data_IF_048530972753
#
_entry.id   IF_048530972753
#
_cell.length_a   1.000
_cell.length_b   1.000
_cell.length_c   1.000
_cell.angle_alpha   90.00
_cell.angle_beta   90.00
_cell.angle_gamma   90.00
#
_symmetry.space_group_name_H-M   'P 1'
#
loop_
_entity.id
_entity.type
_entity.pdbx_description
1 polymer ?
#
# COMPACT_ATOMS: atom_id res chain seq x y z
N UNK A 1 -28.93 -25.83 12.39
CA UNK A 1 -27.59 -25.67 12.63
C UNK A 1 -27.31 -24.84 11.43
N UNK A 2 -27.25 -23.54 10.92
CA UNK A 2 -26.50 -23.55 9.89
C UNK A 2 -25.36 -23.18 9.84
N UNK A 3 -24.56 -24.05 9.63
CA UNK A 3 -23.11 -23.71 9.03
C UNK A 3 -22.85 -23.09 8.13
N UNK A 4 -21.76 -21.55 8.66
CA UNK A 4 -21.99 -20.17 7.85
C UNK A 4 -20.66 -20.41 7.59
N UNK A 5 -20.98 -21.02 5.95
CA UNK A 5 -19.79 -21.39 5.20
C UNK A 5 -18.71 -20.03 4.76
N UNK A 6 -18.01 -20.28 5.71
CA UNK A 6 -17.00 -18.88 4.84
C UNK A 6 -16.06 -18.93 4.26
N UNK A 7 -15.74 -19.16 3.09
CA UNK A 7 -14.50 -19.82 2.58
C UNK A 7 -13.53 -18.74 2.86
N UNK A 8 -12.35 -18.93 3.13
CA UNK A 8 -11.07 -18.47 3.62
C UNK A 8 -9.89 -18.47 2.78
N UNK A 9 -10.01 -17.18 2.54
CA UNK A 9 -8.23 -17.18 1.32
C UNK A 9 -6.98 -16.25 2.63
N UNK A 10 -6.06 -16.86 2.24
CA UNK A 10 -5.17 -16.88 3.33
C UNK A 10 -3.70 -16.11 2.52
N UNK A 11 -3.07 -15.26 2.29
CA UNK A 11 -1.75 -15.18 1.83
C UNK A 11 -0.72 -15.12 2.64
N UNK A 12 -0.08 -16.27 2.25
CA UNK A 12 1.73 -16.17 2.86
C UNK A 12 2.70 -16.09 2.28
N UNK A 13 3.33 -14.28 2.20
CA UNK A 13 4.32 -13.92 1.76
C UNK A 13 5.62 -14.67 2.52
N UNK A 14 6.93 -14.77 1.25
CA UNK A 14 7.84 -15.64 1.60
C UNK A 14 8.55 -14.41 2.86
N UNK A 15 8.31 -13.13 2.99
CA UNK A 15 8.65 -12.34 4.27
C UNK A 15 7.59 -12.06 4.94
N UNK A 16 7.63 -12.50 6.37
CA UNK A 16 6.46 -12.54 7.08
C UNK A 16 6.21 -10.97 7.53
N UNK A 17 7.50 -10.00 7.17
CA UNK A 17 7.77 -8.84 8.16
C UNK A 17 6.97 -7.71 7.28
N UNK A 18 6.60 -8.30 6.14
CA UNK A 18 6.51 -7.01 4.74
C UNK A 18 7.04 -6.40 4.24
N UNK A 19 8.36 -6.42 5.10
CA UNK A 19 8.68 -5.07 4.60
C UNK A 19 9.99 -5.15 3.18
N UNK A 20 9.64 -4.29 2.35
CA UNK A 20 10.91 -4.56 1.09
C UNK A 20 11.05 -3.02 0.70
N UNK A 21 12.15 -3.16 -0.08
CA UNK A 21 12.77 -2.07 -0.30
C UNK A 21 11.89 -1.71 -2.04
N UNK A 22 12.84 -0.53 -2.55
CA UNK A 22 11.89 -0.10 -4.14
C UNK A 22 12.63 -1.42 -4.85
N UNK A 23 12.04 -1.62 -6.34
CA UNK A 23 12.63 -2.76 -7.16
C UNK A 23 12.47 -4.14 -6.56
N UNK A 24 13.00 -4.14 -5.47
CA UNK A 24 12.24 -5.80 -4.88
C UNK A 24 11.02 -6.73 -5.43
N UNK A 25 11.67 -7.84 -5.50
CA UNK A 25 10.48 -9.12 -5.83
C UNK A 25 9.72 -9.24 -4.44
N UNK A 26 8.53 -9.11 -4.42
CA UNK A 26 7.15 -9.77 -3.71
C UNK A 26 6.81 -10.81 -4.08
N UNK A 27 6.89 -12.04 -3.51
CA UNK A 27 6.52 -13.38 -3.58
C UNK A 27 6.15 -14.15 -2.55
N UNK A 28 5.07 -15.22 -2.67
CA UNK A 28 4.56 -16.07 -1.92
C UNK A 28 3.38 -16.85 -2.39
N UNK A 29 2.61 -17.64 -1.41
CA UNK A 29 1.84 -18.78 -1.95
C UNK A 29 0.23 -18.53 -1.49
N UNK A 30 -0.80 -18.12 -2.41
CA UNK A 30 -2.33 -18.05 -1.62
C UNK A 30 -2.87 -19.15 -1.43
N UNK A 31 -3.39 -19.22 -0.34
CA UNK A 31 -4.41 -20.63 0.18
C UNK A 31 -5.71 -20.53 0.23
N UNK A 32 -6.41 -21.42 -0.51
CA UNK A 32 -7.96 -20.49 -0.48
C UNK A 32 -8.82 -22.06 -0.32
N UNK A 33 -9.06 -22.37 0.93
CA UNK A 33 -10.59 -23.28 1.80
C UNK A 33 -11.90 -22.79 1.11
N UNK A 34 -12.22 -23.60 0.03
CA UNK A 34 -13.80 -23.50 -0.72
C UNK A 34 -14.71 -24.46 0.05
N UNK A 35 -15.20 -23.87 1.01
CA UNK A 35 -16.25 -24.81 1.91
C UNK A 35 -17.90 -24.86 1.22
N UNK A 36 -18.21 -24.61 0.13
CA UNK A 36 -19.00 -24.22 -1.11
C UNK A 36 -18.85 -25.72 -2.04
N UNK A 37 -20.18 -26.10 -2.19
CA UNK A 37 -20.08 -27.13 -3.42
C UNK A 37 -19.42 -27.03 -4.52
N UNK A 38 -19.88 -25.34 -4.94
CA UNK A 38 -19.59 -24.75 -6.43
C UNK A 38 -19.67 -23.13 -6.20
N UNK A 39 -18.05 -22.56 -6.51
CA UNK A 39 -17.57 -21.18 -6.59
C UNK A 39 -17.71 -21.02 -7.83
N UNK A 40 -18.17 -19.91 -8.15
CA UNK A 40 -18.09 -19.18 -9.50
C UNK A 40 -17.17 -17.45 -9.20
N UNK A 41 -16.38 -17.46 -9.80
CA UNK A 41 -15.10 -16.37 -9.91
C UNK A 41 -14.96 -16.12 -11.06
N UNK A 42 -14.66 -14.46 -11.86
CA UNK A 42 -14.24 -14.37 -12.83
C UNK A 42 -12.86 -14.36 -13.45
N UNK A 43 -12.58 -14.10 -12.21
CA UNK A 43 -11.14 -14.07 -11.98
C UNK A 43 -10.32 -14.11 -10.22
N UNK A 44 -9.11 -14.50 -10.36
CA UNK A 44 -8.37 -14.27 -8.88
C UNK A 44 -6.73 -13.69 -9.13
N UNK A 45 -6.84 -12.42 -8.74
CA UNK A 45 -5.86 -11.79 -9.04
C UNK A 45 -5.25 -10.74 -7.77
N UNK A 46 -3.89 -11.10 -7.37
CA UNK A 46 -3.36 -9.95 -6.82
C UNK A 46 -3.32 -8.40 -7.07
N UNK A 47 -3.43 -7.57 -6.03
CA UNK A 47 -2.76 -6.18 -6.55
C UNK A 47 -1.55 -5.51 -5.68
N UNK A 48 -0.84 -4.91 -6.18
CA UNK A 48 -0.45 -4.03 -5.25
C UNK A 48 -0.52 -2.85 -5.83
N UNK A 49 -0.92 -1.55 -4.42
CA UNK A 49 -1.51 -0.46 -4.72
C UNK A 49 -0.56 0.36 -3.59
N UNK A 50 0.25 1.77 -3.89
CA UNK A 50 0.69 2.68 -3.36
C UNK A 50 -0.25 3.98 -3.23
N UNK A 51 -0.95 4.83 -2.44
CA UNK A 51 -1.43 5.79 -2.28
C UNK A 51 -1.13 6.94 -1.61
N UNK A 52 -1.32 8.18 -1.99
CA UNK A 52 -0.62 9.48 -0.93
C UNK A 52 -2.15 9.82 -0.43
N UNK A 53 -1.82 10.57 0.75
CA UNK A 53 -2.87 11.31 1.32
C UNK A 53 -2.29 12.49 1.68
N UNK A 54 -3.08 13.50 1.55
CA UNK A 54 -3.03 15.03 2.32
C UNK A 54 -4.01 15.48 2.00
N UNK A 55 -4.14 16.97 3.25
CA UNK A 55 -5.25 18.19 3.35
C UNK A 55 -4.62 19.11 2.80
N UNK A 56 -5.45 20.19 2.42
CA UNK A 56 -5.18 21.27 2.04
C UNK A 56 -6.10 22.09 3.08
N UNK A 57 -6.07 23.65 3.21
CA UNK A 57 -6.92 24.23 4.02
C UNK A 57 -7.59 25.30 2.81
N UNK A 58 -8.87 25.66 2.56
CA UNK A 58 -9.50 26.63 1.93
C UNK A 58 -9.88 27.81 3.02
N UNK A 59 -10.25 28.92 2.54
CA UNK A 59 -10.50 30.22 3.28
C UNK A 59 -11.74 30.29 2.19
N UNK A 60 -13.30 30.69 2.73
CA UNK A 60 -14.16 31.11 1.62
C UNK A 60 -14.84 32.13 2.42
N UNK A 61 -14.87 33.70 1.76
CA UNK A 61 -15.27 35.22 2.39
C UNK A 61 -16.85 34.63 2.02
N UNK A 62 -17.87 34.46 2.73
CA UNK A 62 -19.37 34.66 2.41
C UNK A 62 -19.88 36.23 2.88
N UNK A 63 -20.27 36.75 2.28
CA UNK A 63 -21.05 37.91 2.75
C UNK A 63 -22.31 37.60 3.08
N UNK A 64 -23.28 37.97 4.24
CA UNK A 64 -24.42 37.66 4.82
C UNK A 64 -25.20 38.68 4.20
N UNK A 65 -26.83 38.26 4.02
CA UNK A 65 -27.93 39.05 3.74
C UNK A 65 -27.52 40.62 4.27
N UNK A 66 -26.71 40.52 5.78
CA UNK A 66 -26.45 42.06 6.52
C UNK A 66 -25.39 42.91 6.08
N UNK A 67 -24.70 41.99 5.30
CA UNK A 67 -23.71 42.86 4.69
C UNK A 67 -22.36 42.70 5.68
N UNK A 68 -22.18 41.76 6.68
CA UNK A 68 -21.51 41.20 7.65
C UNK A 68 -20.55 39.80 6.63
N UNK A 69 -19.00 40.38 6.81
CA UNK A 69 -17.96 38.95 6.05
C UNK A 69 -17.94 38.18 7.29
N UNK A 70 -18.20 36.69 6.78
CA UNK A 70 -18.22 35.84 7.56
C UNK A 70 -16.83 35.18 6.78
N UNK A 71 -15.67 34.49 7.29
CA UNK A 71 -14.82 33.68 6.94
C UNK A 71 -14.98 32.38 7.52
N UNK A 72 -14.04 31.66 6.93
CA UNK A 72 -15.03 30.11 6.99
C UNK A 72 -13.57 29.30 6.51
N UNK A 73 -12.91 28.60 7.65
CA UNK A 73 -12.09 27.66 7.37
C UNK A 73 -12.43 26.04 7.20
N UNK A 74 -12.35 25.47 6.10
CA UNK A 74 -12.42 24.25 5.77
C UNK A 74 -11.04 23.56 5.48
N UNK A 75 -10.87 22.35 5.72
CA UNK A 75 -10.18 21.39 5.34
C UNK A 75 -10.49 20.22 4.92
N UNK A 76 -9.82 20.35 3.28
CA UNK A 76 -10.04 19.32 2.79
C UNK A 76 -9.02 18.33 2.32
N UNK A 77 -9.46 16.82 2.27
CA UNK A 77 -8.61 15.87 2.21
C UNK A 77 -8.26 15.35 1.22
N UNK A 78 -7.49 14.71 0.41
CA UNK A 78 -7.19 14.29 -0.81
C UNK A 78 -6.62 12.65 -0.81
N UNK A 79 -6.85 11.64 -1.42
CA UNK A 79 -6.59 10.85 -1.10
C UNK A 79 -6.21 10.56 -3.00
N UNK A 80 -4.96 10.19 -3.01
CA UNK A 80 -4.48 9.89 -4.61
C UNK A 80 -3.49 8.58 -4.91
N UNK A 81 -3.96 7.78 -5.83
CA UNK A 81 -3.11 6.18 -5.80
C UNK A 81 -2.34 6.86 -6.75
N UNK A 82 -1.20 6.40 -6.79
CA UNK A 82 0.41 6.49 -7.59
C UNK A 82 0.50 5.38 -7.93
N UNK A 83 0.27 4.07 -7.41
CA UNK A 83 0.66 2.35 -7.93
C UNK A 83 -0.49 2.20 -8.04
N UNK A 84 -0.73 1.42 -8.97
CA UNK A 84 -1.45 -0.30 -9.16
C UNK A 84 -1.20 -1.24 -9.98
N UNK A 85 -0.66 -2.08 -9.39
CA UNK A 85 -0.04 -3.60 -10.53
C UNK A 85 -0.57 -4.18 -9.99
N UNK A 86 -1.37 -4.75 -11.13
CA UNK A 86 -1.91 -6.34 -10.75
C UNK A 86 -1.27 -7.32 -11.65
N UNK A 87 -1.25 -8.75 -11.10
CA UNK A 87 -0.91 -10.09 -11.05
C UNK A 87 -2.05 -11.12 -11.30
N UNK A 88 -2.29 -11.53 -12.45
CA UNK A 88 -3.34 -12.61 -12.37
C UNK A 88 -2.96 -13.89 -11.78
N UNK A 89 -3.62 -14.36 -11.04
CA UNK A 89 -2.79 -15.62 -10.32
C UNK A 89 -3.94 -16.96 -10.85
N UNK A 90 -5.02 -16.98 -11.20
CA UNK A 90 -6.12 -17.47 -12.05
C UNK A 90 -7.17 -16.22 -12.80
N UNK A 91 -6.70 -17.51 -14.18
CA UNK A 91 -7.96 -17.28 -14.97
C UNK A 91 -8.74 -18.17 -16.35
N UNK A 92 -9.96 -17.42 -16.35
CA UNK A 92 -10.94 -18.77 -17.35
C UNK A 92 -10.28 -18.96 -18.41
N UNK A 93 -10.17 -20.28 -18.62
CA UNK A 93 -9.28 -20.90 -19.18
C UNK A 93 -10.10 -20.38 -21.00
N UNK A 94 -9.10 -20.72 -22.15
CA UNK A 94 -10.35 -20.08 -23.68
C UNK A 94 -11.22 -20.93 -23.77
N UNK A 95 -12.43 -19.74 -23.57
CA UNK A 95 -13.50 -20.21 -24.49
C UNK A 95 -14.53 -20.46 -22.89
N UNK A 96 -13.99 -20.33 -21.91
CA UNK A 96 -14.63 -20.40 -20.63
C UNK A 96 -14.92 -18.71 -19.86
N UNK A 97 -16.09 -18.23 -19.51
CA UNK A 97 -16.42 -17.20 -18.70
C UNK A 97 -16.31 -17.19 -17.85
N UNK A 98 -16.01 -17.70 -16.74
CA UNK A 98 -15.54 -17.87 -15.25
C UNK A 98 -15.28 -19.18 -15.33
N UNK A 99 -14.12 -19.06 -13.78
CA UNK A 99 -13.58 -19.95 -13.39
C UNK A 99 -14.63 -20.79 -12.25
N UNK A 100 -14.43 -22.15 -11.95
CA UNK A 100 -15.69 -23.27 -11.49
C UNK A 100 -14.56 -23.63 -10.30
N UNK A 101 -14.99 -23.17 -9.05
CA UNK A 101 -14.16 -23.57 -7.86
C UNK A 101 -14.94 -24.64 -6.92
N UNK A 102 -14.83 -25.83 -6.90
CA UNK A 102 -15.48 -27.07 -6.16
C UNK A 102 -15.09 -26.45 -4.61
N UNK A 103 -15.69 -27.45 -3.96
CA UNK A 103 -15.37 -27.78 -2.78
C UNK A 103 -14.25 -28.55 -2.81
N UNK A 104 -12.99 -27.66 -1.71
CA UNK A 104 -12.05 -28.12 -1.81
C UNK A 104 -10.64 -27.17 -1.43
N UNK A 105 -9.11 -27.48 -1.52
CA UNK A 105 -8.08 -26.68 -0.95
C UNK A 105 -7.63 -26.24 -2.59
N UNK A 106 -7.19 -25.19 -2.36
CA UNK A 106 -6.27 -24.65 -3.52
C UNK A 106 -5.44 -23.55 -2.92
N UNK A 107 -3.94 -23.92 -3.97
CA UNK A 107 -2.79 -22.88 -3.47
C UNK A 107 -2.36 -22.52 -4.93
N UNK A 108 -2.19 -21.44 -4.84
CA UNK A 108 -1.01 -21.17 -5.65
C UNK A 108 -0.25 -19.98 -5.78
N UNK A 109 1.41 -20.31 -6.06
CA UNK A 109 1.99 -19.53 -5.91
C UNK A 109 2.15 -18.06 -6.75
N UNK A 110 2.67 -16.89 -6.41
CA UNK A 110 2.57 -15.60 -6.92
C UNK A 110 3.86 -14.87 -7.17
N UNK A 111 4.81 -14.30 -7.86
CA UNK A 111 5.77 -13.11 -7.90
C UNK A 111 5.25 -11.50 -8.47
N UNK A 112 5.46 -10.81 -8.17
CA UNK A 112 5.48 -9.63 -8.70
C UNK A 112 6.92 -9.29 -8.06
N UNK A 113 7.74 -7.68 -9.09
CA UNK A 113 8.34 -7.01 -9.37
C UNK A 113 8.19 -5.65 -8.30
N UNK A 114 8.19 -4.75 -7.27
CA UNK A 114 7.78 -3.55 -7.28
C UNK A 114 8.80 -2.09 -8.07
N UNK A 115 8.23 -1.22 -8.63
CA UNK A 115 8.86 -0.45 -9.66
C UNK A 115 10.16 0.10 -8.24
N UNK A 116 10.94 0.60 -9.29
CA UNK A 116 12.38 0.93 -8.76
C UNK A 116 12.80 2.47 -8.16
N UNK A 117 11.30 2.89 -8.30
CA UNK A 117 11.24 4.17 -7.78
C UNK A 117 10.14 4.57 -7.09
N UNK A 118 9.71 4.36 -5.64
CA UNK A 118 8.89 4.45 -5.12
C UNK A 118 9.19 5.43 -3.74
N UNK A 119 8.29 6.18 -3.01
CA UNK A 119 8.65 7.08 -2.36
C UNK A 119 8.33 6.51 -1.10
N UNK A 120 9.28 5.94 0.37
CA UNK A 120 9.17 5.57 1.46
C UNK A 120 8.00 5.72 1.91
N UNK A 121 7.09 4.62 2.45
CA UNK A 121 6.17 4.53 3.24
C UNK A 121 6.47 5.38 4.47
N UNK A 122 5.04 6.55 4.77
CA UNK A 122 5.26 7.18 5.60
C UNK A 122 3.94 7.45 6.11
N UNK A 123 3.84 6.60 7.29
CA UNK A 123 2.73 6.20 8.24
C UNK A 123 2.73 6.52 9.57
N UNK A 124 2.71 7.66 9.83
CA UNK A 124 2.98 8.33 11.23
C UNK A 124 1.10 7.66 12.25
N UNK A 125 0.47 7.44 11.67
CA UNK A 125 -0.69 7.04 11.94
C UNK A 125 -1.96 6.41 11.01
N UNK A 126 -3.34 5.56 11.65
CA UNK A 126 -3.41 5.23 10.19
C UNK A 126 -4.76 6.71 9.91
N UNK A 127 -5.05 7.60 10.85
CA UNK A 127 -5.49 9.19 10.76
C UNK A 127 -5.13 9.89 10.49
N UNK A 128 -3.89 10.11 10.27
CA UNK A 128 -2.76 11.50 10.23
C UNK A 128 -2.52 11.83 8.82
N UNK A 129 -2.35 13.01 8.09
CA UNK A 129 -2.29 13.40 7.09
C UNK A 129 -0.95 14.43 7.17
N UNK A 130 0.10 14.49 6.47
CA UNK A 130 0.23 13.63 5.48
C UNK A 130 0.57 11.82 5.25
N UNK A 131 0.31 10.63 4.43
CA UNK A 131 0.61 9.60 4.46
C UNK A 131 0.87 9.11 3.00
N UNK A 132 1.87 8.20 2.71
CA UNK A 132 2.52 6.94 1.73
C UNK A 132 2.12 6.03 2.40
N UNK A 133 0.97 5.53 1.52
CA UNK A 133 0.99 3.91 2.26
C UNK A 133 0.54 2.62 0.87
N UNK A 134 1.13 1.56 1.07
CA UNK A 134 1.47 0.52 0.65
C UNK A 134 0.49 -0.64 0.79
N UNK A 135 -0.05 -1.15 -0.15
CA UNK A 135 -0.57 -2.90 0.23
C UNK A 135 -0.75 -3.82 -0.75
N UNK A 136 -0.66 -4.55 0.09
CA UNK A 136 -1.07 -5.91 -0.97
C UNK A 136 -2.66 -6.38 -1.04
N UNK A 137 -3.51 -6.69 -2.22
CA UNK A 137 -4.83 -7.07 -1.59
C UNK A 137 -4.69 -8.31 -2.46
N UNK A 138 -5.43 -9.13 -2.39
CA UNK A 138 -5.91 -10.52 -2.93
C UNK A 138 -7.19 -10.22 -3.21
N UNK A 139 -7.86 -10.49 -4.46
CA UNK A 139 -9.48 -10.25 -4.47
C UNK A 139 -9.82 -11.55 -5.67
N UNK A 140 -10.83 -12.09 -5.00
CA UNK A 140 -12.05 -12.88 -6.10
C UNK A 140 -12.64 -12.54 -6.53
N UNK A 141 -12.82 -12.15 -7.83
CA UNK A 141 -13.58 -11.38 -8.37
C UNK A 141 -14.94 -12.17 -8.51
N UNK A 142 -15.83 -12.02 -8.38
CA UNK A 142 -17.26 -12.50 -8.30
C UNK A 142 -18.27 -11.49 -9.76
N UNK A 143 -18.83 -12.56 -10.45
CA UNK A 143 -19.77 -12.18 -10.95
C UNK A 143 -20.55 -10.75 -10.84
N UNK A 144 -20.90 -9.67 -11.94
CA UNK A 144 -21.10 -8.59 -11.20
C UNK A 144 -22.72 -8.24 -10.18
N UNK A 145 -23.09 -9.12 -9.92
CA UNK A 145 -24.28 -9.24 -8.78
C UNK A 145 -23.87 -9.52 -7.61
N UNK A 146 -22.76 -10.40 -7.26
CA UNK A 146 -21.85 -10.52 -6.12
C UNK A 146 -21.22 -9.60 -5.77
N UNK A 147 -20.54 -9.27 -4.53
CA UNK A 147 -20.13 -8.88 -4.15
C UNK A 147 -18.31 -8.88 -4.25
N UNK A 148 -17.59 -8.68 -5.00
CA UNK A 148 -16.00 -9.36 -4.50
C UNK A 148 -15.46 -10.19 -3.13
N UNK A 149 -14.90 -10.56 -2.71
CA UNK A 149 -13.96 -11.08 -1.53
C UNK A 149 -12.84 -10.60 -1.48
N UNK A 150 -12.06 -9.95 -0.69
CA UNK A 150 -10.92 -9.12 -0.85
C UNK A 150 -9.94 -9.03 0.59
N UNK A 151 -8.80 -9.82 0.35
CA UNK A 151 -8.37 -9.39 1.91
C UNK A 151 -7.02 -8.52 1.80
N UNK A 152 -6.41 -7.59 2.40
CA UNK A 152 -5.54 -6.83 2.35
C UNK A 152 -4.22 -6.86 3.07
N UNK A 153 -2.87 -6.72 2.96
CA UNK A 153 -1.95 -7.07 3.43
C UNK A 153 -1.10 -5.20 3.31
N UNK A 154 -1.15 -4.88 4.49
CA UNK A 154 -0.09 -3.38 4.73
C UNK A 154 1.19 -3.85 4.34
N UNK A 155 1.79 -2.97 3.40
CA UNK A 155 3.85 -3.45 2.74
C UNK A 155 4.19 -1.67 3.85
N UNK A 156 5.79 -2.22 4.33
CA UNK A 156 5.96 -1.32 3.98
C UNK A 156 7.18 -0.80 3.18
N UNK A 157 7.45 -0.01 2.68
CA UNK A 157 8.41 0.19 1.43
C UNK A 157 9.42 1.57 2.19
N UNK A 158 10.86 0.80 1.45
CA UNK A 158 11.66 1.55 1.93
C UNK A 158 12.36 2.20 0.08
N UNK A 159 12.60 3.39 -0.30
CA UNK A 159 13.48 3.86 -1.15
C UNK A 159 14.90 3.22 -0.92
N UNK A 160 15.62 2.91 -2.29
CA UNK A 160 16.92 2.54 -2.45
C UNK A 160 17.81 3.83 -2.74
N UNK A 161 18.55 3.90 -1.61
CA UNK A 161 19.08 5.71 -1.21
C UNK A 161 20.51 5.40 -1.97
N UNK A 162 21.43 5.83 -2.73
CA UNK A 162 22.64 5.55 -2.84
C UNK A 162 23.26 7.12 -3.00
N UNK A 163 23.96 7.32 -1.55
CA UNK A 163 24.52 9.02 -1.50
C UNK A 163 25.51 9.41 -2.01
N UNK A 164 26.06 8.39 -3.17
CA UNK A 164 26.82 8.72 -3.80
C UNK A 164 26.13 9.34 -5.02
N UNK A 165 25.01 9.44 -5.85
CA UNK A 165 24.45 10.18 -6.53
C UNK A 165 23.42 11.07 -5.94
N UNK A 166 23.33 11.47 -4.71
CA UNK A 166 23.01 12.56 -4.20
C UNK A 166 23.49 14.01 -4.06
N UNK A 167 23.55 14.86 -4.55
CA UNK A 167 24.14 16.17 -4.53
C UNK A 167 23.94 16.40 -2.85
N UNK A 168 25.78 16.56 -2.51
CA UNK A 168 25.97 17.08 -0.77
C UNK A 168 26.13 16.09 -0.11
N UNK A 169 25.43 14.29 -0.76
CA UNK A 169 24.97 13.04 0.28
C UNK A 169 26.91 12.70 0.83
N UNK A 170 27.26 12.98 0.28
CA UNK A 170 28.91 12.46 0.69
C UNK A 170 29.59 13.90 1.22
N UNK A 171 28.85 15.01 1.50
CA UNK A 171 29.90 16.19 2.00
C UNK A 171 29.73 16.04 3.78
N UNK A 172 30.87 16.07 4.66
CA UNK A 172 30.92 16.59 5.63
C UNK A 172 29.97 17.78 6.25
N UNK A 173 29.27 17.64 7.07
CA UNK A 173 28.49 19.13 7.53
C UNK A 173 29.02 19.27 8.79
N UNK A 174 30.05 20.11 9.08
CA UNK A 174 30.54 21.07 10.24
C UNK A 174 29.17 21.97 10.81
N UNK A 175 29.17 21.85 11.71
CA UNK A 175 28.29 22.96 12.58
C UNK A 175 29.12 23.85 13.64
N UNK A 176 29.32 24.92 13.65
CA UNK A 176 29.99 25.95 14.67
C UNK A 176 28.96 26.20 15.57
N UNK A 177 29.71 25.76 16.73
CA UNK A 177 28.65 26.24 17.78
C UNK A 177 28.70 27.61 18.38
N UNK A 178 27.23 28.19 17.99
CA UNK A 178 26.88 29.89 18.24
C UNK A 178 26.15 29.89 19.69
N UNK A 179 25.55 28.62 20.49
CA UNK A 179 24.80 29.37 21.40
C UNK A 179 25.01 27.94 22.44
N UNK A 180 24.77 28.55 23.74
CA UNK A 180 25.09 27.89 24.70
C UNK A 180 23.73 26.84 25.57
N UNK A 181 22.85 27.48 25.18
CA UNK A 181 21.32 26.95 25.57
C UNK A 181 20.73 26.06 24.21
N UNK A 182 21.30 25.48 23.42
CA UNK A 182 21.13 24.63 22.35
C UNK A 182 21.47 23.34 22.10
N UNK A 183 21.18 22.37 22.58
CA UNK A 183 21.07 20.71 21.92
C UNK A 183 21.41 20.49 20.55
N UNK A 184 23.03 20.22 20.34
CA UNK A 184 23.36 20.03 19.05
C UNK A 184 24.02 18.64 19.12
N UNK A 185 22.91 17.47 17.79
CA UNK A 185 23.94 16.15 18.07
C UNK A 185 24.47 16.42 17.24
N UNK A 186 25.96 15.82 17.10
CA UNK A 186 27.36 15.37 16.10
C UNK A 186 27.20 14.00 16.17
N UNK A 187 27.10 13.73 14.57
CA UNK A 187 27.62 11.98 14.35
C UNK A 187 27.88 12.33 12.94
N UNK A 188 29.19 10.96 13.07
CA UNK A 188 30.08 10.36 12.43
C UNK A 188 29.34 9.57 11.51
N UNK A 189 29.31 9.41 10.36
CA UNK A 189 28.82 8.29 9.65
C UNK A 189 29.91 8.02 9.07
N UNK A 190 30.37 6.70 9.75
CA UNK A 190 31.65 6.31 9.13
C UNK A 190 31.37 5.62 8.28
N UNK A 191 32.05 5.37 6.66
CA UNK A 191 31.66 4.36 5.92
C UNK A 191 32.09 3.03 6.35
N UNK A 192 31.46 1.90 7.04
CA UNK A 192 31.41 0.63 6.94
C UNK A 192 31.49 -0.11 5.87
N UNK A 193 32.96 -0.23 5.52
CA UNK A 193 33.62 -0.95 4.53
C UNK A 193 33.59 -2.24 5.19
N UNK A 194 33.62 -3.47 4.29
CA UNK A 194 34.30 -5.05 4.47
C UNK A 194 35.63 -4.47 3.96
#
# INVERSE_FOLDING_TARGET
>A
MGANGSSEIQVSFNRPNLFYFAGEQIAGNISFQNTENKLELDAIFLECVGELGYSTQEVRHRRDANGNQQTEHYTKYHQVPFLKSRVSIVQPEYGQREIILYRGQYSWPFQFVLPNQLPPSLIPSTTTYPYVKYYARIVLDKPWYKPNAKQVYPLTIFPRVDLRYIPGGQQQVSFSNENRKKIRLQGYLMRGGI
#
